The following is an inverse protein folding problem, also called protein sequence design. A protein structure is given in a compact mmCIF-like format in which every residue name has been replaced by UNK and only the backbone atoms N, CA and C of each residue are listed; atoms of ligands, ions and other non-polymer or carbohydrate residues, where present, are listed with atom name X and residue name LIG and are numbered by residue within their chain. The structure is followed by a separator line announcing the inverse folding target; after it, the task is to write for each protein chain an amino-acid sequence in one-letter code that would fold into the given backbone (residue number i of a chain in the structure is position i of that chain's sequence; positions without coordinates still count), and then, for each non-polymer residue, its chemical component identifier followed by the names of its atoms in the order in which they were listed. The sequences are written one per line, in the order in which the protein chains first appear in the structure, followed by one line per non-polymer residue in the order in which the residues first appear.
data_IF_930398689539
#
_entry.id   IF_930398689539
#
_cell.length_a   1.000
_cell.length_b   1.000
_cell.length_c   1.000
_cell.angle_alpha   90.00
_cell.angle_beta   90.00
_cell.angle_gamma   90.00
#
_symmetry.space_group_name_H-M   'P 1'
#
loop_
_entity.id
_entity.type
_entity.pdbx_description
1 polymer ?
#
# COMPACT_ATOMS: atom_id res chain seq x y z
N UNK A 1 -4.95 -22.74 -25.06
CA UNK A 1 -4.55 -22.56 -24.17
C UNK A 1 -4.93 -21.76 -23.51
N UNK A 2 -6.58 -21.65 -22.41
CA UNK A 2 -6.53 -20.27 -22.50
C UNK A 2 -5.99 -19.26 -20.80
N UNK A 3 -5.66 -18.22 -20.78
CA UNK A 3 -5.01 -17.50 -19.76
C UNK A 3 -5.97 -17.62 -18.69
N UNK A 4 -5.47 -17.96 -17.27
CA UNK A 4 -6.23 -17.96 -16.38
C UNK A 4 -6.88 -16.97 -15.71
N UNK A 5 -8.19 -16.80 -15.68
CA UNK A 5 -8.83 -15.16 -14.95
C UNK A 5 -7.92 -14.59 -13.84
N UNK A 6 -7.70 -13.37 -14.16
CA UNK A 6 -6.97 -12.35 -13.55
C UNK A 6 -7.71 -12.42 -11.70
N UNK A 7 -7.29 -12.73 -10.95
CA UNK A 7 -7.62 -12.55 -9.22
C UNK A 7 -7.27 -11.28 -8.69
N UNK A 8 -8.08 -10.59 -8.19
CA UNK A 8 -8.14 -9.60 -7.19
C UNK A 8 -8.24 -9.44 -5.94
N UNK A 9 -7.82 -9.03 -5.33
CA UNK A 9 -7.92 -9.37 -3.78
C UNK A 9 -7.71 -7.87 -2.83
N UNK A 10 -8.95 -7.28 -2.79
CA UNK A 10 -8.93 -6.33 -2.10
C UNK A 10 -8.93 -6.25 -0.25
N UNK A 11 -7.77 -5.47 0.24
CA UNK A 11 -7.60 -5.58 1.55
C UNK A 11 -7.57 -3.62 2.39
N UNK A 12 -8.88 -3.77 2.96
CA UNK A 12 -9.24 -2.29 3.75
C UNK A 12 -7.91 -2.77 5.11
N UNK A 13 -6.85 -1.42 5.17
CA UNK A 13 -6.11 -1.38 6.27
C UNK A 13 -7.13 -0.44 7.23
N UNK A 14 -7.89 -0.67 8.35
CA UNK A 14 -8.16 0.40 9.20
C UNK A 14 -7.00 0.10 10.32
N UNK A 15 -6.79 1.39 10.53
CA UNK A 15 -5.51 1.80 11.50
C UNK A 15 -5.78 1.41 13.13
N UNK A 16 -5.46 0.25 13.14
CA UNK A 16 -5.59 0.06 14.37
C UNK A 16 -4.62 1.77 15.40
N UNK A 17 -5.39 1.67 16.26
CA UNK A 17 -4.71 2.44 17.73
C UNK A 17 -3.82 1.39 18.03
N UNK A 18 -2.80 1.37 17.74
CA UNK A 18 -1.44 0.66 18.27
C UNK A 18 -1.08 1.50 18.99
N UNK A 19 -0.72 0.86 20.21
CA UNK A 19 -0.24 2.10 21.60
C UNK A 19 1.35 1.99 20.92
N UNK A 20 1.53 3.26 20.32
CA UNK A 20 2.36 3.56 19.86
C UNK A 20 2.74 4.29 18.25
N UNK A 21 3.78 4.63 17.56
CA UNK A 21 4.02 5.45 16.33
C UNK A 21 3.87 4.32 15.43
N UNK A 22 2.92 3.17 15.50
CA UNK A 22 3.06 2.66 14.05
C UNK A 22 2.90 3.21 13.13
N UNK A 23 3.69 3.30 11.93
CA UNK A 23 3.15 4.57 10.09
C UNK A 23 3.33 3.56 9.54
N UNK A 24 3.76 2.30 9.50
CA UNK A 24 3.88 0.64 8.05
C UNK A 24 3.30 -0.34 8.43
N UNK A 25 3.23 -0.70 7.01
CA UNK A 25 2.21 -2.41 6.82
C UNK A 25 3.05 -2.94 5.88
N UNK A 26 3.80 -3.80 5.89
CA UNK A 26 4.02 -5.37 4.93
C UNK A 26 3.22 -6.01 4.63
N UNK A 27 3.30 -6.05 3.25
CA UNK A 27 2.46 -7.08 2.37
C UNK A 27 2.86 -7.96 1.96
N UNK A 28 2.89 -8.98 2.19
CA UNK A 28 3.91 -10.15 1.50
C UNK A 28 2.14 -11.41 0.43
N UNK A 29 3.17 -12.05 -0.43
CA UNK A 29 3.17 -13.11 -1.44
C UNK A 29 3.04 -14.21 -1.02
N UNK A 30 2.80 -15.18 -0.12
CA UNK A 30 3.24 -16.35 0.51
C UNK A 30 3.60 -17.42 -0.29
N UNK A 31 2.70 -17.22 -1.75
CA UNK A 31 2.67 -18.65 -2.29
C UNK A 31 3.65 -18.03 -3.54
N UNK A 32 3.93 -17.22 -3.75
CA UNK A 32 5.40 -17.11 -4.49
C UNK A 32 6.35 -16.23 -4.14
N UNK A 33 7.74 -17.48 -4.03
CA UNK A 33 9.00 -17.57 -3.26
C UNK A 33 10.01 -16.18 -4.36
N UNK A 34 9.44 -15.74 -5.15
CA UNK A 34 10.06 -14.58 -6.70
C UNK A 34 9.95 -13.26 -5.89
N UNK A 35 8.75 -13.27 -5.09
CA UNK A 35 8.29 -11.60 -4.76
C UNK A 35 8.62 -11.13 -3.57
N UNK A 36 9.69 -10.20 -3.47
CA UNK A 36 10.30 -9.20 -2.71
C UNK A 36 8.84 -8.87 -2.07
N UNK A 37 9.23 -8.80 -0.87
CA UNK A 37 7.76 -7.73 -0.15
C UNK A 37 7.41 -6.82 -0.34
N UNK A 38 6.20 -6.05 -0.30
CA UNK A 38 5.94 -4.42 -0.27
C UNK A 38 6.16 -3.84 0.95
N UNK A 39 6.37 -2.82 1.06
CA UNK A 39 6.08 -1.92 2.46
C UNK A 39 5.79 -0.61 1.85
N UNK A 40 4.82 -0.23 2.72
CA UNK A 40 3.43 0.49 2.58
C UNK A 40 3.80 1.47 4.09
N UNK A 41 3.58 2.67 3.29
CA UNK A 41 4.14 3.48 4.94
C UNK A 41 3.21 4.90 4.67
N UNK A 42 2.61 5.56 5.86
CA UNK A 42 2.02 6.67 5.50
C UNK A 42 3.39 8.31 5.72
N UNK A 43 3.23 8.67 4.62
CA UNK A 43 4.75 10.03 4.55
C UNK A 43 3.68 11.06 4.82
N UNK A 44 4.03 11.55 6.28
CA UNK A 44 3.61 12.61 7.38
C UNK A 44 3.97 13.95 6.50
N UNK A 45 5.31 13.91 6.12
CA UNK A 45 5.67 15.39 6.00
C UNK A 45 5.14 15.12 4.32
N UNK A 46 5.51 14.31 3.57
CA UNK A 46 4.98 14.68 1.73
C UNK A 46 3.51 14.74 1.80
N UNK A 47 2.51 14.00 2.63
CA UNK A 47 0.94 13.83 2.93
C UNK A 47 0.74 13.16 1.95
N UNK A 48 0.96 11.70 2.20
CA UNK A 48 0.38 10.35 1.32
C UNK A 48 1.65 8.85 1.26
N UNK A 49 1.29 8.75 0.59
CA UNK A 49 1.53 6.45 0.74
C UNK A 49 3.01 6.56 -0.17
N UNK A 50 3.97 6.56 1.05
CA UNK A 50 5.01 5.53 0.14
C UNK A 50 5.17 3.91 0.10
N UNK A 51 5.87 3.83 -1.10
CA UNK A 51 5.67 2.09 -1.72
C UNK A 51 7.08 1.72 -1.65
N UNK A 52 7.66 0.93 -0.87
CA UNK A 52 8.92 0.59 -0.90
C UNK A 52 9.56 -1.11 -0.79
N UNK A 53 10.60 -1.38 -1.04
CA UNK A 53 10.81 -2.60 -0.78
C UNK A 53 10.70 -3.02 0.46
N UNK A 54 10.19 -4.15 0.91
CA UNK A 54 10.36 -4.87 2.41
C UNK A 54 11.44 -4.64 3.27
N UNK A 55 12.49 -5.15 2.78
CA UNK A 55 13.83 -5.09 3.16
C UNK A 55 14.55 -4.09 3.30
N UNK A 56 14.35 -3.12 2.20
CA UNK A 56 14.94 -1.59 1.86
C UNK A 56 13.79 -0.65 2.22
N UNK A 57 13.46 -0.30 2.79
CA UNK A 57 12.36 0.78 3.23
C UNK A 57 13.54 1.93 2.68
N UNK A 58 14.32 2.52 2.14
CA UNK A 58 14.96 3.38 1.85
C UNK A 58 14.66 3.57 0.33
N UNK A 59 14.56 2.60 -0.09
CA UNK A 59 14.33 2.04 -2.05
C UNK A 59 13.14 2.38 -2.19
N UNK A 60 11.89 3.67 -2.13
CA UNK A 60 11.21 4.35 -2.35
C UNK A 60 11.20 3.94 -4.12
N UNK A 61 10.14 3.00 -4.12
CA UNK A 61 9.33 2.87 -5.97
C UNK A 61 8.61 3.52 -6.45
N UNK A 62 7.38 4.24 -5.24
CA UNK A 62 6.36 4.77 -5.47
C UNK A 62 6.37 5.53 -4.13
N UNK A 63 5.29 7.03 -5.17
CA UNK A 63 4.68 7.68 -3.59
C UNK A 63 3.10 7.77 -4.39
N UNK A 64 2.55 8.04 -3.77
CA UNK A 64 0.94 8.36 -3.96
C UNK A 64 0.88 9.52 -3.22
N UNK A 65 0.11 10.63 -3.98
CA UNK A 65 -0.42 11.57 -3.09
C UNK A 65 -1.66 11.18 -2.31
N UNK A 66 -2.09 11.62 -0.54
CA UNK A 66 -3.13 11.55 0.00
C UNK A 66 -4.42 11.99 -0.77
N UNK A 67 -3.85 13.03 -1.09
CA UNK A 67 -5.14 14.19 -2.13
C UNK A 67 -4.80 14.67 -3.58
N UNK A 68 -5.73 14.45 -4.29
CA UNK A 68 -5.39 15.02 -5.97
C UNK A 68 -5.40 16.63 -5.59
N UNK A 69 -4.78 17.17 -7.09
CA UNK A 69 -4.64 18.69 -6.78
C UNK A 69 -5.77 19.47 -6.18
N UNK A 70 -6.77 18.71 -6.40
CA UNK A 70 -8.20 19.46 -5.77
C UNK A 70 -8.51 19.65 -4.72
N UNK A 71 -8.17 18.66 -3.86
CA UNK A 71 -8.22 18.01 -2.49
C UNK A 71 -9.29 17.03 -2.40
N UNK A 72 -9.41 16.40 -3.12
CA UNK A 72 -9.67 15.35 -2.80
C UNK A 72 -9.37 13.93 -2.52
N UNK A 73 -9.55 13.02 -1.66
CA UNK A 73 -9.22 11.59 -1.10
C UNK A 73 -9.36 10.77 -2.73
N UNK A 74 -8.09 10.13 -2.82
CA UNK A 74 -7.84 9.36 -3.95
C UNK A 74 -8.09 7.67 -3.69
N UNK A 75 -9.31 7.25 -3.64
CA UNK A 75 -9.49 6.43 -3.11
C UNK A 75 -11.37 6.10 -2.78
N UNK A 76 -12.03 7.19 -2.52
CA UNK A 76 -13.89 6.74 -2.99
C UNK A 76 -13.83 5.59 -3.76
N UNK A 77 -13.21 4.33 -3.04
CA UNK A 77 -13.95 3.15 -3.77
C UNK A 77 -15.64 3.24 -3.68
N UNK A 78 -16.09 3.34 -4.33
CA UNK A 78 -17.50 3.35 -4.26
C UNK A 78 -18.30 1.93 -4.33
N UNK A 79 -18.44 1.14 -2.87
CA UNK A 79 -18.97 -0.11 -3.49
C UNK A 79 -20.33 0.02 -4.25
N UNK A 80 -20.47 -0.79 -4.97
CA UNK A 80 -21.74 -1.21 -5.41
C UNK A 80 -21.60 -2.92 -5.59
#
# INVERSE_FOLDING_TARGET
MAEAPMQTQDGALWYPRVDGNGSSVAVSLYDVRAADDLRISYDFERDGWSIARGEKPDAEVAFVPAWDEDGTSIGEVSHV
#
